data_IF_011101620286
#
_entry.id   IF_011101620286
#
_cell.length_a   1.000
_cell.length_b   1.000
_cell.length_c   1.000
_cell.angle_alpha   90.00
_cell.angle_beta   90.00
_cell.angle_gamma   90.00
#
_symmetry.space_group_name_H-M   'P 1'
#
loop_
_entity.id
_entity.type
_entity.pdbx_description
1 polymer ?
#
# COMPACT_ATOMS: atom_id res chain seq x y z
N UNK A 1 21.40 17.85 18.25
CA UNK A 1 20.85 15.99 17.91
C UNK A 1 20.90 16.12 16.17
N UNK A 2 20.66 14.43 16.19
CA UNK A 2 20.22 14.34 14.60
C UNK A 2 18.97 14.65 14.30
N UNK A 3 17.89 14.77 14.65
CA UNK A 3 16.62 15.40 14.28
C UNK A 3 17.03 17.01 13.63
N UNK A 4 17.83 17.37 14.76
CA UNK A 4 18.18 19.14 14.17
C UNK A 4 19.09 19.65 13.23
N UNK A 5 20.09 18.40 12.66
CA UNK A 5 21.03 18.01 11.21
C UNK A 5 20.23 18.12 9.97
N UNK A 6 18.80 17.20 10.76
CA UNK A 6 18.26 16.52 9.30
C UNK A 6 17.03 17.54 8.77
N UNK A 7 16.91 18.21 10.02
CA UNK A 7 15.15 19.47 10.04
C UNK A 7 15.29 20.68 8.80
N UNK A 8 16.26 20.11 7.96
CA UNK A 8 16.77 21.41 6.82
C UNK A 8 15.75 20.25 5.32
N UNK A 9 16.39 18.99 5.87
CA UNK A 9 16.19 18.35 4.35
C UNK A 9 14.74 17.78 4.42
N UNK A 10 14.21 17.81 5.76
CA UNK A 10 12.56 17.34 6.12
C UNK A 10 12.30 18.70 6.56
N UNK A 11 11.86 19.51 5.87
CA UNK A 11 11.14 20.80 5.86
C UNK A 11 9.67 20.81 5.27
N UNK A 12 8.66 21.73 6.05
CA UNK A 12 7.13 21.30 4.96
C UNK A 12 7.42 21.95 3.38
N UNK A 13 8.62 22.89 2.91
CA UNK A 13 9.10 23.60 2.03
C UNK A 13 9.85 22.02 1.38
N UNK A 14 10.84 21.48 1.90
CA UNK A 14 11.36 20.19 0.57
C UNK A 14 10.40 19.21 0.65
N UNK A 15 9.38 19.09 1.29
CA UNK A 15 8.16 17.75 1.46
C UNK A 15 8.35 17.91 -0.06
N UNK A 16 7.60 16.00 -0.59
CA UNK A 16 7.34 16.26 -1.43
C UNK A 16 6.87 14.67 -1.62
N UNK A 17 5.32 14.52 -2.46
CA UNK A 17 4.70 13.21 -1.78
C UNK A 17 5.51 12.05 -2.42
N UNK A 18 6.33 12.39 -4.03
CA UNK A 18 6.76 10.90 -4.08
C UNK A 18 7.99 10.57 -3.92
N UNK A 19 8.80 11.98 -3.66
CA UNK A 19 10.88 11.97 -3.07
C UNK A 19 10.88 11.79 -2.17
N UNK A 20 10.22 12.69 -1.17
CA UNK A 20 10.82 13.07 0.05
C UNK A 20 9.45 13.64 1.01
N UNK A 21 9.11 12.43 1.57
CA UNK A 21 8.13 12.13 2.62
C UNK A 21 8.27 11.78 3.79
N UNK A 22 7.39 10.89 4.37
CA UNK A 22 7.22 10.58 5.90
C UNK A 22 7.92 9.23 5.77
N UNK A 23 7.92 8.06 4.74
CA UNK A 23 8.83 7.37 4.62
C UNK A 23 10.44 7.46 4.51
N UNK A 24 10.59 8.22 3.44
CA UNK A 24 12.01 8.40 2.97
C UNK A 24 12.74 9.40 5.08
N UNK A 25 12.40 10.03 5.73
CA UNK A 25 12.44 10.66 6.30
C UNK A 25 12.68 9.36 7.95
N UNK A 26 11.63 8.48 8.04
CA UNK A 26 11.56 6.83 8.60
C UNK A 26 12.71 6.36 8.48
N UNK A 27 12.81 6.08 7.09
CA UNK A 27 13.99 5.57 6.18
C UNK A 27 15.63 6.02 7.68
N UNK A 28 15.77 7.27 7.07
CA UNK A 28 16.67 7.78 7.62
C UNK A 28 17.47 7.63 9.02
N UNK A 29 15.75 7.96 9.45
CA UNK A 29 15.73 7.50 11.12
C UNK A 29 16.23 6.48 11.64
N UNK A 30 15.41 5.36 10.89
CA UNK A 30 15.36 3.94 11.04
C UNK A 30 17.01 3.75 10.90
N UNK A 31 17.83 3.97 9.70
CA UNK A 31 19.06 3.73 9.55
C UNK A 31 20.08 4.23 10.52
N UNK A 32 19.47 5.22 10.93
CA UNK A 32 20.22 6.34 12.35
C UNK A 32 20.82 5.48 13.43
N UNK A 33 19.57 5.26 13.82
CA UNK A 33 19.39 4.51 14.90
C UNK A 33 19.63 2.70 14.81
N UNK A 34 19.31 2.09 13.95
CA UNK A 34 19.47 0.88 14.08
C UNK A 34 20.28 0.15 12.79
N UNK A 35 20.99 0.67 12.40
CA UNK A 35 21.89 0.49 10.89
C UNK A 35 20.99 -0.08 10.03
N UNK A 36 19.99 -0.22 9.85
CA UNK A 36 18.93 -0.56 8.94
C UNK A 36 18.00 0.55 8.33
N UNK A 37 17.66 0.45 7.03
CA UNK A 37 16.46 1.50 7.01
C UNK A 37 15.23 0.52 6.84
N UNK A 38 13.74 0.89 6.56
CA UNK A 38 12.65 0.63 6.50
C UNK A 38 12.65 -0.34 5.21
N UNK A 39 11.53 -1.05 5.16
CA UNK A 39 11.27 -2.11 4.03
C UNK A 39 11.39 -1.37 2.42
N UNK A 40 11.93 -1.84 1.73
CA UNK A 40 12.08 -1.52 0.01
C UNK A 40 10.90 -1.14 -0.39
N UNK A 41 9.94 -2.17 -0.57
CA UNK A 41 8.09 -1.81 -1.32
C UNK A 41 7.78 -0.48 -0.58
N UNK A 42 8.37 -0.02 1.01
CA UNK A 42 7.53 1.31 1.06
C UNK A 42 8.16 2.17 0.58
N UNK A 43 9.23 2.32 1.01
CA UNK A 43 10.50 3.51 -0.34
C UNK A 43 9.73 3.46 -1.32
N UNK A 44 9.76 2.55 -2.26
CA UNK A 44 9.66 2.10 -3.59
C UNK A 44 8.37 2.36 -3.96
N UNK A 45 7.25 2.37 -3.41
CA UNK A 45 6.08 2.70 -3.49
C UNK A 45 5.99 3.70 -4.96
N UNK A 46 5.99 4.79 -4.41
CA UNK A 46 6.37 6.16 -5.45
C UNK A 46 6.15 5.45 -7.12
N UNK A 47 7.70 4.81 -6.94
CA UNK A 47 8.61 4.29 -8.31
C UNK A 47 7.30 3.34 -9.25
N UNK A 48 7.07 2.09 -8.32
CA UNK A 48 5.99 1.57 -8.42
C UNK A 48 4.63 1.99 -9.15
N UNK A 49 4.19 2.77 -8.60
CA UNK A 49 2.55 3.59 -9.08
C UNK A 49 3.13 4.31 -10.23
N UNK A 50 4.17 5.08 -10.22
CA UNK A 50 4.12 5.84 -11.41
C UNK A 50 4.66 4.85 -12.66
N UNK A 51 4.86 3.59 -12.37
CA UNK A 51 5.34 2.64 -13.38
C UNK A 51 3.90 2.29 -14.11
N UNK A 52 2.92 2.88 -13.28
CA UNK A 52 1.22 2.26 -14.22
C UNK A 52 0.86 3.39 -14.77
N UNK A 53 0.65 2.74 -16.09
CA UNK A 53 -0.34 3.65 -16.53
C UNK A 53 -1.12 4.58 -15.97
N UNK A 54 -1.79 4.08 -14.94
CA UNK A 54 -2.61 5.17 -14.38
C UNK A 54 -2.29 5.90 -13.04
N UNK A 55 -0.70 5.67 -12.72
CA UNK A 55 -0.29 6.40 -11.94
C UNK A 55 0.46 7.85 -13.15
N UNK A 56 0.90 7.38 -14.27
CA UNK A 56 0.96 8.33 -15.25
C UNK A 56 -0.30 9.63 -14.96
N UNK A 57 -1.19 9.29 -15.15
CA UNK A 57 -2.20 9.84 -15.68
C UNK A 57 -2.58 10.68 -14.71
N UNK A 58 -2.38 10.08 -13.30
CA UNK A 58 -2.53 10.68 -11.99
C UNK A 58 -1.72 11.79 -11.42
N UNK A 59 -0.51 11.48 -12.18
CA UNK A 59 0.25 12.91 -11.62
C UNK A 59 0.19 14.08 -11.96
N UNK A 60 -0.35 14.55 -12.31
CA UNK A 60 -0.36 16.37 -12.54
C UNK A 60 -2.24 16.73 -11.49
N UNK A 61 -2.54 15.48 -11.10
CA UNK A 61 -3.48 15.68 -9.45
C UNK A 61 -2.77 15.88 -8.72
N UNK A 62 -1.38 15.11 -8.44
CA UNK A 62 -0.98 15.08 -7.19
C UNK A 62 0.09 16.40 -6.96
N UNK A 63 0.41 17.32 -7.72
CA UNK A 63 0.86 18.38 -7.93
C UNK A 63 -0.06 19.42 -7.08
N UNK A 64 -1.10 19.68 -7.51
CA UNK A 64 -1.68 20.38 -6.60
C UNK A 64 -2.59 19.87 -4.92
N UNK A 65 -1.93 18.58 -4.78
CA UNK A 65 -2.25 18.10 -3.02
C UNK A 65 -0.51 18.59 -2.76
N UNK A 66 0.39 18.03 -3.30
CA UNK A 66 2.11 18.58 -2.49
C UNK A 66 1.52 20.07 -2.24
N UNK A 67 1.29 20.97 -3.35
CA UNK A 67 1.09 22.14 -3.11
C UNK A 67 0.55 22.43 -1.86
N UNK A 68 -0.85 22.12 -1.78
CA UNK A 68 -1.65 22.32 -0.31
C UNK A 68 -0.83 22.02 0.87
N UNK A 69 -0.05 20.57 0.92
CA UNK A 69 0.69 20.48 2.18
C UNK A 69 1.81 21.00 2.30
N UNK A 70 2.35 21.99 2.15
CA UNK A 70 3.50 22.47 1.50
C UNK A 70 3.08 23.95 1.79
N UNK A 71 1.93 24.58 1.85
CA UNK A 71 0.92 25.78 1.82
C UNK A 71 0.73 25.79 3.16
N UNK A 72 -0.31 24.67 3.85
CA UNK A 72 -0.21 24.19 5.31
C UNK A 72 0.70 24.10 6.51
N UNK A 73 1.66 24.88 6.03
CA UNK A 73 2.72 25.35 7.25
C UNK A 73 2.38 24.96 8.75
N UNK A 74 2.81 23.89 9.21
CA UNK A 74 2.43 23.97 10.87
C UNK A 74 0.46 23.96 11.10
N UNK A 75 0.00 24.32 10.29
CA UNK A 75 -1.62 23.93 10.78
C UNK A 75 -1.70 22.33 10.39
N UNK A 76 -2.20 21.69 11.54
CA UNK A 76 -3.00 20.27 11.69
C UNK A 76 -3.62 19.64 10.29
N UNK A 77 -2.81 18.89 9.20
CA UNK A 77 -3.76 18.44 8.16
C UNK A 77 -4.67 17.24 8.90
N UNK A 78 -4.86 17.13 9.96
CA UNK A 78 -5.60 16.18 11.02
C UNK A 78 -6.27 17.15 11.98
N UNK A 79 -7.81 17.89 11.75
CA UNK A 79 -8.46 18.10 12.89
C UNK A 79 -8.37 17.57 14.15
N UNK A 80 -7.73 18.03 15.24
CA UNK A 80 -7.68 17.01 16.58
C UNK A 80 -6.45 16.62 17.77
N UNK A 81 -5.29 16.86 16.81
CA UNK A 81 -4.27 16.57 17.76
C UNK A 81 -3.88 18.22 18.17
N UNK A 82 -3.97 17.79 19.89
CA UNK A 82 -3.47 19.37 20.30
C UNK A 82 -2.30 19.77 20.97
N UNK A 83 -2.00 20.67 19.82
CA UNK A 83 -0.32 21.15 20.02
C UNK A 83 0.01 20.82 21.45
N UNK A 84 1.04 20.11 21.88
CA UNK A 84 1.46 19.74 22.80
C UNK A 84 2.02 21.03 23.61
N UNK A 85 1.60 21.48 24.16
CA UNK A 85 1.87 23.00 24.78
C UNK A 85 3.24 22.62 25.81
N UNK A 86 4.29 22.99 25.89
CA UNK A 86 4.96 22.44 27.06
C UNK A 86 4.52 23.25 28.36
N UNK A 87 4.68 21.68 29.58
CA UNK A 87 3.46 22.05 30.30
C UNK A 87 5.14 22.88 31.50
N UNK A 88 4.42 23.29 32.34
CA UNK A 88 5.07 24.28 33.01
C UNK A 88 5.63 23.35 34.68
N UNK A 89 7.31 22.49 34.41
CA UNK A 89 7.84 21.72 35.13
C UNK A 89 7.48 22.29 36.72
N UNK A 90 6.59 21.58 37.88
CA UNK A 90 6.95 22.15 39.05
C UNK A 90 7.16 20.65 39.69
N UNK A 91 8.37 20.85 40.26
CA UNK A 91 9.19 19.85 41.40
C UNK A 91 8.23 20.10 42.52
N UNK A 92 7.33 18.64 42.49
CA UNK A 92 6.59 18.10 43.58
C UNK A 92 7.32 16.53 44.32
N UNK A 93 8.32 16.83 45.14
CA UNK A 93 9.14 15.76 45.84
C UNK A 93 8.13 15.57 46.81
N UNK A 94 7.52 14.01 47.16
CA UNK A 94 7.06 13.41 47.87
C UNK A 94 7.64 11.73 47.69
N UNK A 95 7.89 11.15 48.80
CA UNK A 95 8.16 9.57 48.63
C UNK A 95 7.23 8.43 48.84
N UNK A 96 7.62 7.39 48.32
CA UNK A 96 7.08 5.86 48.80
C UNK A 96 5.88 5.45 48.42
N UNK A 97 5.25 4.50 48.51
CA UNK A 97 6.48 2.88 48.24
C UNK A 97 6.25 1.77 47.17
N UNK A 98 7.12 0.70 47.56
CA UNK A 98 6.88 -0.52 45.97
C UNK A 98 6.07 -1.44 47.00
N UNK A 99 4.62 -1.94 46.18
CA UNK A 99 3.79 -3.02 46.80
C UNK A 99 3.84 -3.94 45.52
N UNK A 100 4.59 -5.47 45.94
CA UNK A 100 4.64 -6.40 45.37
C UNK A 100 3.54 -7.15 44.62
N UNK A 101 3.50 -7.70 43.36
CA UNK A 101 2.82 -8.97 43.46
C UNK A 101 1.60 -8.95 42.45
N UNK A 102 1.55 -10.52 41.96
CA UNK A 102 2.20 -11.33 41.31
C UNK A 102 2.00 -11.37 39.14
N UNK A 103 3.01 -11.92 38.67
CA UNK A 103 3.11 -12.98 37.66
C UNK A 103 2.15 -13.89 37.66
N UNK A 104 1.87 -14.43 36.14
CA UNK A 104 1.61 -15.52 35.36
C UNK A 104 0.34 -16.32 35.68
N UNK A 105 -0.29 -17.24 34.78
CA UNK A 105 0.97 -17.94 33.42
C UNK A 105 0.22 -17.86 31.98
N UNK A 106 1.88 -17.88 31.25
CA UNK A 106 1.40 -18.07 29.72
C UNK A 106 0.58 -19.97 29.86
N UNK A 107 -0.04 -19.45 28.52
CA UNK A 107 -0.62 -20.87 27.91
C UNK A 107 -0.20 -20.94 26.44
N UNK A 108 0.68 -21.41 25.75
CA UNK A 108 0.64 -21.71 24.63
C UNK A 108 0.05 -23.42 24.54
N UNK A 109 -0.31 -23.63 23.68
CA UNK A 109 0.16 -24.87 22.71
C UNK A 109 0.54 -24.97 21.36
N UNK A 110 1.98 -25.15 21.83
CA UNK A 110 2.67 -25.48 20.37
C UNK A 110 2.33 -27.11 19.71
N UNK A 111 2.74 -27.39 18.80
CA UNK A 111 2.84 -28.43 17.89
C UNK A 111 2.98 -28.63 16.32
N UNK A 112 3.46 -29.32 15.51
CA UNK A 112 4.20 -28.77 14.51
C UNK A 112 4.11 -29.40 13.17
N UNK A 113 4.85 -29.37 12.12
CA UNK A 113 5.58 -30.35 11.11
C UNK A 113 5.91 -29.16 10.17
N UNK A 114 7.41 -28.96 9.71
CA UNK A 114 8.57 -29.65 9.22
C UNK A 114 8.65 -29.59 7.92
N UNK A 115 9.84 -28.89 7.69
CA UNK A 115 11.41 -28.33 7.12
C UNK A 115 11.59 -29.40 5.96
N UNK A 116 11.94 -29.31 4.83
CA UNK A 116 12.93 -29.58 4.29
C UNK A 116 13.21 -28.70 2.91
N UNK A 117 14.37 -28.18 3.22
CA UNK A 117 15.63 -28.59 3.26
C UNK A 117 16.44 -28.57 1.79
N UNK A 118 17.40 -27.76 1.27
CA UNK A 118 18.54 -27.77 0.60
C UNK A 118 18.22 -27.43 -0.61
N UNK A 119 19.68 -26.16 -1.17
CA UNK A 119 20.42 -26.00 -1.66
C UNK A 119 20.80 -25.12 -3.01
N UNK A 120 21.44 -23.92 -2.34
CA UNK A 120 22.84 -23.59 -3.32
C UNK A 120 22.64 -23.54 -4.55
N UNK A 121 23.20 -21.92 -5.26
CA UNK A 121 24.32 -21.49 -5.91
C UNK A 121 24.52 -20.28 -5.76
N UNK A 122 25.87 -19.94 -5.83
CA UNK A 122 26.80 -18.80 -5.54
C UNK A 122 27.35 -18.67 -7.09
N UNK A 123 26.76 -17.50 -7.96
CA UNK A 123 28.02 -16.97 -8.58
C UNK A 123 27.72 -15.46 -9.07
N UNK A 124 28.59 -14.52 -8.94
CA UNK A 124 29.41 -13.30 -9.30
C UNK A 124 29.73 -13.20 -10.86
N UNK A 125 29.68 -12.82 -11.62
CA UNK A 125 30.23 -11.14 -11.79
C UNK A 125 30.47 -11.07 -13.13
N UNK A 126 30.51 -9.70 -13.52
CA UNK A 126 31.01 -8.59 -14.68
C UNK A 126 30.70 -9.39 -15.93
N UNK A 127 30.63 -8.16 -16.73
CA UNK A 127 29.93 -7.95 -18.35
C UNK A 127 31.23 -7.91 -18.95
N UNK A 128 30.62 -7.92 -20.69
CA UNK A 128 31.50 -6.91 -21.27
C UNK A 128 30.59 -7.03 -22.73
N UNK A 129 30.68 -6.00 -23.50
CA UNK A 129 29.87 -5.25 -24.60
C UNK A 129 30.46 -6.71 -25.54
N UNK A 130 29.81 -6.56 -27.03
CA UNK A 130 29.79 -7.12 -28.17
C UNK A 130 28.45 -6.61 -29.03
N UNK A 131 28.91 -6.38 -30.23
CA UNK A 131 28.23 -5.68 -30.96
C UNK A 131 27.54 -6.91 -32.30
N UNK A 132 26.73 -6.13 -33.38
CA UNK A 132 25.88 -6.72 -34.84
C UNK A 132 25.27 -7.98 -35.15
N UNK A 133 23.97 -7.90 -35.58
CA UNK A 133 24.00 -7.78 -37.00
C UNK A 133 23.56 -9.11 -37.55
N UNK A 134 22.58 -9.21 -38.05
CA UNK A 134 21.54 -9.40 -39.22
C UNK A 134 21.47 -10.55 -39.84
N UNK A 135 20.25 -11.06 -40.57
CA UNK A 135 19.06 -12.00 -41.13
C UNK A 135 19.22 -13.57 -40.61
N UNK A 136 18.02 -13.89 -40.79
CA UNK A 136 17.11 -13.86 -41.99
C UNK A 136 16.48 -15.31 -41.80
N UNK A 137 14.88 -15.50 -42.90
CA UNK A 137 14.15 -16.13 -43.23
C UNK A 137 13.37 -17.26 -42.34
N UNK A 138 12.13 -17.01 -42.42
CA UNK A 138 10.96 -18.12 -42.24
C UNK A 138 11.54 -19.68 -41.53
N UNK A 139 9.75 -19.69 -41.12
CA UNK A 139 8.96 -20.74 -41.02
C UNK A 139 7.91 -20.70 -40.36
N UNK A 140 6.65 -21.32 -40.83
CA UNK A 140 5.34 -21.41 -40.80
C UNK A 140 5.44 -22.87 -39.16
N UNK A 141 4.07 -22.40 -38.73
CA UNK A 141 4.02 -23.54 -38.15
C UNK A 141 2.82 -23.19 -36.89
N UNK A 142 1.24 -23.28 -37.01
CA UNK A 142 0.49 -22.54 -35.26
C UNK A 142 0.00 -24.00 -35.47
N UNK A 143 -0.50 -23.86 -34.65
CA UNK A 143 -0.62 -23.84 -32.83
C UNK A 143 -1.11 -25.47 -32.50
N UNK A 144 -0.72 -25.58 -30.90
CA UNK A 144 -1.26 -26.16 -29.71
C UNK A 144 -1.70 -25.25 -28.65
N UNK A 145 -3.07 -24.84 -29.01
CA UNK A 145 -4.00 -24.45 -27.85
C UNK A 145 -4.94 -25.38 -27.44
N UNK A 146 -4.20 -25.99 -26.69
CA UNK A 146 -5.71 -26.53 -25.53
C UNK A 146 -4.79 -26.41 -24.01
N UNK A 147 -5.74 -26.67 -23.27
CA UNK A 147 -5.11 -26.72 -21.88
C UNK A 147 -5.62 -25.10 -21.05
N UNK A 148 -5.21 -24.48 -21.19
CA UNK A 148 -5.14 -22.96 -20.78
C UNK A 148 -6.80 -22.19 -20.85
N UNK A 149 -7.78 -22.62 -21.28
CA UNK A 149 -8.98 -21.93 -21.56
C UNK A 149 -9.69 -21.69 -20.33
N UNK A 150 -10.13 -23.17 -19.71
CA UNK A 150 -11.31 -23.82 -18.63
C UNK A 150 -11.10 -22.89 -17.46
N UNK A 151 -10.13 -22.33 -16.95
CA UNK A 151 -10.21 -21.42 -15.82
C UNK A 151 -10.48 -19.98 -15.63
N UNK A 152 -9.83 -19.75 -16.92
CA UNK A 152 -10.41 -17.69 -17.00
C UNK A 152 -11.90 -17.62 -17.55
N UNK A 153 -12.48 -18.61 -18.51
CA UNK A 153 -14.07 -18.39 -18.94
C UNK A 153 -14.96 -18.49 -17.87
N UNK A 154 -14.55 -19.34 -16.48
CA UNK A 154 -15.68 -19.02 -15.72
C UNK A 154 -15.65 -18.16 -14.60
N UNK A 155 -14.79 -17.93 -14.32
CA UNK A 155 -14.26 -16.46 -13.88
C UNK A 155 -15.14 -14.72 -14.44
N UNK A 156 -15.14 -14.83 -15.58
CA UNK A 156 -15.71 -14.06 -16.53
C UNK A 156 -17.16 -13.70 -16.73
N UNK A 157 -17.47 -15.52 -17.05
CA UNK A 157 -19.25 -15.70 -17.23
C UNK A 157 -19.67 -15.33 -15.42
N UNK A 158 -19.43 -15.80 -14.85
CA UNK A 158 -19.76 -15.49 -13.21
C UNK A 158 -20.22 -13.69 -12.91
N UNK A 159 -18.84 -12.99 -13.58
CA UNK A 159 -18.94 -11.65 -12.99
C UNK A 159 -19.74 -10.95 -14.00
N UNK A 160 -20.22 -11.85 -15.46
CA UNK A 160 -21.52 -11.08 -16.37
C UNK A 160 -22.72 -11.48 -16.07
N UNK A 161 -22.75 -13.10 -15.54
CA UNK A 161 -24.11 -13.30 -14.76
C UNK A 161 -24.90 -12.68 -13.34
N UNK A 162 -23.60 -12.06 -12.72
CA UNK A 162 -23.99 -11.05 -11.46
C UNK A 162 -24.51 -9.44 -11.89
N UNK A 163 -23.11 -9.10 -13.15
CA UNK A 163 -23.62 -7.90 -13.13
C UNK A 163 -25.15 -7.77 -14.45
N UNK A 164 -25.70 -9.14 -14.88
CA UNK A 164 -26.71 -8.67 -15.40
C UNK A 164 -27.75 -9.05 -14.42
N UNK A 165 -27.72 -9.95 -13.28
CA UNK A 165 -28.74 -9.73 -12.28
C UNK A 165 -28.81 -8.35 -11.77
N UNK A 166 -27.72 -7.65 -11.12
CA UNK A 166 -27.75 -6.13 -10.65
C UNK A 166 -28.60 -5.34 -11.12
N UNK A 167 -28.50 -5.79 -12.83
CA UNK A 167 -29.18 -4.17 -13.57
C UNK A 167 -30.73 -4.66 -13.86
N UNK A 168 -31.13 -6.00 -13.68
CA UNK A 168 -32.37 -6.74 -13.61
C UNK A 168 -33.18 -6.22 -12.04
N UNK A 169 -32.56 -6.61 -11.45
CA UNK A 169 -32.95 -6.18 -10.21
C UNK A 169 -32.92 -4.34 -10.06
N UNK A 170 -32.42 -4.13 -10.37
CA UNK A 170 -31.81 -2.52 -10.34
C UNK A 170 -33.70 -1.68 -11.48
N UNK A 171 -33.73 -2.64 -12.35
CA UNK A 171 -34.58 -2.20 -13.07
C UNK A 171 -35.88 -2.38 -13.07
N UNK A 172 -36.09 -3.49 -12.03
CA UNK A 172 -37.17 -3.74 -11.46
C UNK A 172 -37.75 -2.89 -10.48
N UNK A 173 -36.85 -2.55 -9.30
CA UNK A 173 -37.10 -1.74 -8.14
C UNK A 173 -37.32 -0.17 -8.96
N UNK A 174 -36.61 0.36 -9.95
CA UNK A 174 -37.09 1.52 -10.67
C UNK A 174 -38.17 1.67 -10.96
N UNK A 175 -39.02 0.73 -11.40
CA UNK A 175 -40.35 0.48 -12.13
C UNK A 175 -41.57 0.45 -11.16
N UNK A 176 -40.70 0.30 -10.06
CA UNK A 176 -41.71 0.36 -8.93
C UNK A 176 -42.04 1.41 -8.03
N UNK A 177 -41.58 2.34 -8.72
CA UNK A 177 -42.02 3.84 -8.43
C UNK A 177 -42.11 4.42 -7.33
N UNK A 178 -41.18 4.07 -6.22
CA UNK A 178 -40.65 4.12 -4.54
C UNK A 178 -39.54 4.17 -4.12
N UNK A 179 -38.58 3.82 -5.35
CA UNK A 179 -37.05 4.27 -4.21
C UNK A 179 -36.29 5.11 -5.87
N UNK A 180 -35.59 5.74 -4.81
CA UNK A 180 -34.77 6.71 -5.14
C UNK A 180 -33.23 6.09 -5.67
N UNK A 181 -32.75 6.53 -7.30
CA UNK A 181 -31.99 5.55 -7.98
C UNK A 181 -30.75 5.39 -7.42
N UNK A 182 -30.06 6.13 -5.78
CA UNK A 182 -29.13 5.32 -5.33
C UNK A 182 -29.69 4.28 -4.50
N UNK A 183 -30.98 4.39 -3.65
CA UNK A 183 -32.09 3.54 -3.03
C UNK A 183 -31.99 1.58 -3.78
N UNK A 184 -32.21 1.94 -4.54
CA UNK A 184 -32.30 0.94 -5.50
C UNK A 184 -31.30 0.64 -6.55
N UNK A 185 -29.98 1.15 -6.51
CA UNK A 185 -28.74 0.66 -7.07
C UNK A 185 -28.31 -0.15 -5.38
N UNK A 186 -28.49 0.04 -3.93
CA UNK A 186 -27.62 -0.85 -3.02
C UNK A 186 -28.68 -1.66 -2.69
N UNK A 187 -30.13 -1.70 -3.38
CA UNK A 187 -31.08 -3.13 -2.67
C UNK A 187 -30.43 -4.01 -4.02
N UNK A 188 -30.55 -3.20 -5.08
CA UNK A 188 -30.08 -4.32 -6.51
C UNK A 188 -28.53 -5.22 -6.23
N UNK A 189 -27.64 -4.23 -5.58
CA UNK A 189 -26.63 -5.20 -4.94
C UNK A 189 -26.82 -6.16 -4.49
N UNK A 190 -27.52 -5.90 -3.50
CA UNK A 190 -27.82 -6.83 -2.64
C UNK A 190 -28.55 -7.89 -2.69
N UNK A 191 -29.37 -7.64 -3.85
CA UNK A 191 -30.19 -8.63 -3.85
C UNK A 191 -29.96 -9.80 -4.74
N UNK A 192 -28.79 -9.63 -5.56
CA UNK A 192 -28.02 -10.16 -6.45
C UNK A 192 -27.00 -10.48 -5.85
N UNK A 193 -26.32 -10.41 -4.60
CA UNK A 193 -25.35 -10.93 -3.86
C UNK A 193 -25.88 -12.21 -2.68
N UNK A 194 -27.16 -12.28 -2.82
CA UNK A 194 -28.29 -13.44 -2.07
C UNK A 194 -28.67 -14.55 -3.20
N UNK A 195 -28.81 -14.09 -4.43
CA UNK A 195 -28.47 -15.28 -5.20
C UNK A 195 -27.20 -16.24 -4.81
#
# INVERSE_FOLDING_TARGET
DFLEEISSRYSAQTYSLLHNNCNNFSDELATFLTGKGIPEHITGLPGEFLATPMGQMLMPMLAPMEAQIKAAQGQALFPGHPKQEPAPATPSAAPHTPASAPNAPVATPSAPLKEAGGAKRELESTGTRAEAASAGVTGEGKPVEAVAKEASTTKTKAKEDFEEAVRLEFAKLMSGGGMTANEAAAAAVKAAAAR
#
